data_IF_015810137051
#
_entry.id   IF_015810137051
#
_cell.length_a   1.000
_cell.length_b   1.000
_cell.length_c   1.000
_cell.angle_alpha   90.00
_cell.angle_beta   90.00
_cell.angle_gamma   90.00
#
_symmetry.space_group_name_H-M   'P 1'
#
loop_
_entity.id
_entity.type
_entity.pdbx_description
1 polymer ?
#
# COMPACT_ATOMS: atom_id res chain seq x y z
N UNK A 1 -25.88 10.60 -22.96
CA UNK A 1 -25.27 9.37 -23.47
C UNK A 1 -23.72 9.99 -23.28
N UNK A 2 -22.91 9.45 -22.53
CA UNK A 2 -21.36 10.19 -22.02
C UNK A 2 -20.58 8.51 -22.46
N UNK A 3 -20.07 8.60 -23.49
CA UNK A 3 -19.13 7.74 -24.03
C UNK A 3 -17.64 7.34 -22.77
N UNK A 4 -17.98 7.16 -21.41
CA UNK A 4 -16.85 7.35 -20.77
C UNK A 4 -16.62 5.70 -20.06
N UNK A 5 -16.64 4.55 -20.27
CA UNK A 5 -16.93 3.42 -19.67
C UNK A 5 -16.30 2.43 -20.84
N UNK A 6 -15.38 2.55 -21.33
CA UNK A 6 -14.63 1.39 -21.97
C UNK A 6 -12.94 1.12 -21.38
N UNK A 7 -12.97 1.55 -20.00
CA UNK A 7 -11.39 1.47 -19.49
C UNK A 7 -11.45 0.97 -18.38
N UNK A 8 -13.01 0.64 -17.55
CA UNK A 8 -13.24 0.33 -15.82
C UNK A 8 -13.01 -1.52 -16.27
N UNK A 9 -13.13 -1.67 -17.27
CA UNK A 9 -13.06 -3.69 -16.96
C UNK A 9 -11.37 -4.26 -17.15
N UNK A 10 -10.04 -3.61 -17.29
CA UNK A 10 -9.37 -4.32 -17.09
C UNK A 10 -8.94 -4.02 -15.65
N UNK A 11 -8.67 -5.67 -15.16
CA UNK A 11 -8.13 -5.78 -14.16
C UNK A 11 -6.39 -5.25 -13.80
N UNK A 12 -7.04 -4.41 -13.28
CA UNK A 12 -5.54 -3.56 -12.98
C UNK A 12 -4.09 -3.91 -12.56
N UNK A 13 -4.13 -5.10 -12.82
CA UNK A 13 -3.33 -5.72 -11.94
C UNK A 13 -2.40 -5.49 -10.21
N UNK A 14 -3.92 -4.73 -9.68
CA UNK A 14 -3.50 -4.04 -8.36
C UNK A 14 -2.64 -5.58 -7.65
N UNK A 15 -1.85 -5.31 -6.55
CA UNK A 15 -1.46 -5.54 -5.78
C UNK A 15 -2.29 -5.16 -4.29
N UNK A 16 -2.27 -5.79 -3.29
CA UNK A 16 -2.40 -5.58 -1.92
C UNK A 16 -2.17 -4.55 -1.45
N UNK A 17 -1.06 -3.62 -1.42
CA UNK A 17 -0.67 -2.51 -1.74
C UNK A 17 -0.92 -1.02 -2.29
N UNK A 18 -1.62 -1.48 -3.30
CA UNK A 18 -2.24 -0.62 -4.53
C UNK A 18 -3.87 -0.58 -4.33
N UNK A 19 -4.33 -1.57 -3.89
CA UNK A 19 -5.52 -1.27 -2.85
C UNK A 19 -5.88 -0.73 -1.67
N UNK A 20 -4.92 -0.90 -0.61
CA UNK A 20 -4.79 -0.19 0.57
C UNK A 20 -4.33 1.26 -0.02
N UNK A 21 -3.41 1.26 -0.93
CA UNK A 21 -3.45 2.96 -1.05
C UNK A 21 -4.80 3.66 -1.57
N UNK A 22 -5.53 3.26 -2.53
CA UNK A 22 -6.67 3.48 -2.86
C UNK A 22 -7.71 3.38 -2.03
N UNK A 23 -7.63 3.22 -0.48
CA UNK A 23 -8.42 3.63 0.72
C UNK A 23 -8.88 4.86 0.87
N UNK A 24 -8.99 5.81 0.23
CA UNK A 24 -9.19 6.77 0.28
C UNK A 24 -10.33 7.37 1.51
N UNK A 25 -9.89 8.14 2.46
CA UNK A 25 -10.88 8.82 3.55
C UNK A 25 -11.04 7.14 4.65
N UNK A 26 -10.67 6.18 4.30
CA UNK A 26 -10.42 5.22 5.55
C UNK A 26 -9.45 5.20 6.87
N UNK A 27 -9.94 5.31 7.66
CA UNK A 27 -10.03 5.70 9.35
C UNK A 27 -7.94 4.75 9.15
N UNK A 28 -8.32 3.41 8.80
CA UNK A 28 -7.49 2.41 8.82
C UNK A 28 -6.51 1.98 8.06
N UNK A 29 -6.51 3.27 7.16
CA UNK A 29 -5.50 3.33 5.84
C UNK A 29 -3.77 2.83 6.02
N UNK A 30 -2.92 3.82 7.21
CA UNK A 30 -2.22 4.03 7.37
C UNK A 30 -1.94 2.22 8.06
N UNK A 31 -2.60 1.65 9.41
CA UNK A 31 -2.48 1.00 9.72
C UNK A 31 -2.59 -0.67 8.59
N UNK A 32 -3.40 -0.57 7.43
CA UNK A 32 -3.26 -1.61 6.48
C UNK A 32 -2.27 -1.99 5.85
N UNK A 33 -1.86 -0.61 5.25
CA UNK A 33 -0.27 0.05 4.45
C UNK A 33 0.88 -0.86 5.64
N UNK A 34 1.04 -0.83 6.36
CA UNK A 34 2.06 -1.10 8.11
C UNK A 34 1.62 -1.99 8.03
N UNK A 35 0.93 -3.38 8.15
CA UNK A 35 0.59 -4.44 7.94
C UNK A 35 1.21 -5.06 6.58
N UNK A 36 0.68 -4.51 5.40
CA UNK A 36 0.86 -5.15 4.19
C UNK A 36 2.97 -5.16 4.15
N UNK A 37 3.42 -4.16 4.59
CA UNK A 37 4.48 -3.59 4.39
C UNK A 37 5.59 -4.68 5.74
N UNK A 38 4.92 -4.83 7.04
CA UNK A 38 5.40 -5.52 7.61
C UNK A 38 5.59 -7.53 7.15
N UNK A 39 4.51 -7.53 6.51
CA UNK A 39 4.36 -8.88 6.29
C UNK A 39 4.99 -8.89 4.38
N UNK A 40 5.95 -8.13 4.35
CA UNK A 40 6.69 -8.01 3.19
C UNK A 40 6.17 -7.49 1.59
N UNK A 41 4.87 -7.16 1.63
CA UNK A 41 4.75 -6.76 0.26
C UNK A 41 5.67 -5.29 0.00
N UNK A 42 6.25 -5.72 -1.24
CA UNK A 42 6.76 -4.54 -1.88
C UNK A 42 6.45 -3.16 -2.74
N UNK A 43 6.18 -2.05 -2.02
CA UNK A 43 6.01 -1.13 -2.89
C UNK A 43 6.46 -0.73 -3.94
N UNK A 44 7.28 -1.30 -4.67
CA UNK A 44 8.02 -0.43 -5.59
C UNK A 44 7.29 -1.55 -7.15
N UNK A 45 6.49 -2.58 -6.43
CA UNK A 45 5.60 -3.60 -8.03
C UNK A 45 4.72 -2.06 -8.10
N UNK A 46 4.61 -2.43 -9.56
CA UNK A 46 4.10 -1.76 -10.64
C UNK A 46 2.65 -2.70 -10.90
N UNK A 47 1.80 -2.26 -11.17
CA UNK A 47 0.48 -2.34 -11.40
C UNK A 47 0.60 -2.48 -13.40
N UNK A 48 -0.69 -2.98 -13.54
CA UNK A 48 -0.54 -3.42 -15.28
C UNK A 48 -0.86 -1.41 -16.28
N UNK A 49 -1.00 -0.61 -15.50
CA UNK A 49 -0.97 0.67 -15.56
C UNK A 49 0.48 1.03 -15.07
N UNK A 50 1.21 0.83 -14.92
CA UNK A 50 2.62 1.00 -14.46
C UNK A 50 2.62 2.09 -13.36
N UNK A 51 1.65 1.69 -12.67
CA UNK A 51 1.46 2.68 -11.39
C UNK A 51 2.07 1.46 -10.24
N UNK A 52 2.89 2.64 -9.13
CA UNK A 52 3.22 1.57 -7.89
C UNK A 52 2.20 2.55 -6.71
N UNK A 53 1.78 1.10 -5.57
CA UNK A 53 1.10 1.57 -4.51
C UNK A 53 0.90 3.48 -4.30
N UNK A 54 2.59 4.14 -4.32
CA UNK A 54 2.73 5.70 -4.06
C UNK A 54 1.79 6.28 -5.05
N UNK A 55 1.43 6.19 -6.12
CA UNK A 55 0.81 6.82 -6.65
C UNK A 55 -0.62 6.99 -6.71
N UNK A 56 -1.19 5.91 -6.04
CA UNK A 56 -2.20 5.74 -5.53
C UNK A 56 -2.81 6.81 -4.67
N UNK A 57 -1.71 7.40 -3.47
CA UNK A 57 -1.92 7.67 -2.86
C UNK A 57 -2.62 8.99 -2.57
N UNK A 58 -3.73 9.36 -1.55
CA UNK A 58 -4.25 10.65 -1.33
C UNK A 58 -3.15 11.75 -1.78
N UNK A 59 -3.71 13.08 -1.82
CA UNK A 59 -3.13 14.22 -1.83
C UNK A 59 -3.03 14.44 -0.20
N UNK A 60 -2.26 15.58 0.14
CA UNK A 60 -2.31 15.93 1.29
C UNK A 60 -1.67 15.34 2.86
N UNK A 61 -1.80 15.96 4.26
CA UNK A 61 -0.91 15.98 5.01
C UNK A 61 -1.36 14.03 5.26
N UNK A 62 -1.90 13.43 5.00
CA UNK A 62 -2.48 12.00 4.99
C UNK A 62 -1.48 10.88 4.35
N UNK A 63 -1.77 11.41 3.10
CA UNK A 63 -1.16 11.32 1.73
C UNK A 63 0.61 11.30 2.14
N UNK A 64 0.96 12.36 2.61
CA UNK A 64 2.35 12.62 2.93
C UNK A 64 3.07 11.47 3.46
N UNK A 65 2.43 11.35 4.89
CA UNK A 65 2.47 10.31 6.14
C UNK A 65 2.68 8.72 5.41
N UNK A 66 1.58 8.55 4.21
CA UNK A 66 1.93 7.35 4.11
C UNK A 66 2.66 7.11 2.92
N UNK A 67 3.15 8.37 2.10
CA UNK A 67 4.41 8.51 1.60
C UNK A 67 5.90 7.88 2.24
N UNK A 68 5.76 8.71 3.40
CA UNK A 68 6.72 8.10 4.09
C UNK A 68 6.99 6.86 4.78
N UNK A 69 5.83 6.50 4.49
CA UNK A 69 5.57 4.83 5.32
C UNK A 69 6.50 4.10 4.23
N UNK A 70 6.05 4.26 2.99
CA UNK A 70 6.32 3.33 1.60
C UNK A 70 7.38 3.67 1.27
N UNK A 71 8.07 4.38 1.22
CA UNK A 71 9.42 5.01 1.24
C UNK A 71 10.42 4.22 2.41
N UNK A 72 9.75 3.82 3.21
CA UNK A 72 10.65 3.00 4.86
C UNK A 72 10.46 1.77 4.90
N UNK A 73 9.47 1.40 4.16
CA UNK A 73 9.37 0.08 4.09
C UNK A 73 10.28 -0.83 3.38
N UNK A 74 11.55 -0.33 2.57
CA UNK A 74 12.50 -0.66 2.04
C UNK A 74 13.32 -1.17 2.78
N UNK A 75 13.52 -1.04 4.39
CA UNK A 75 14.17 -1.05 5.07
C UNK A 75 14.02 -2.17 6.41
N UNK A 76 12.38 -2.73 6.39
CA UNK A 76 11.91 -2.89 7.27
C UNK A 76 12.09 -4.74 7.44
N UNK A 77 13.37 -4.94 6.71
CA UNK A 77 13.41 -6.09 6.39
C UNK A 77 14.52 -6.84 7.44
N UNK A 78 14.91 -6.06 8.55
CA UNK A 78 16.18 -6.86 9.32
C UNK A 78 16.22 -6.59 10.62
N UNK A 79 15.36 -6.16 11.27
CA UNK A 79 15.04 -5.90 12.23
C UNK A 79 14.01 -6.64 13.40
N UNK A 80 14.30 -7.67 14.03
CA UNK A 80 13.34 -7.76 15.41
C UNK A 80 11.93 -8.33 14.98
N UNK A 81 12.10 -9.96 15.04
CA UNK A 81 11.29 -10.93 16.05
C UNK A 81 11.30 -11.08 17.06
N UNK A 82 10.80 -9.65 18.24
CA UNK A 82 11.12 -10.03 19.77
C UNK A 82 10.42 -11.61 19.94
N UNK A 83 11.19 -12.30 19.72
CA UNK A 83 10.48 -13.40 20.70
C UNK A 83 10.14 -13.19 22.02
N UNK A 84 8.67 -13.39 21.71
CA UNK A 84 7.68 -13.42 23.08
C UNK A 84 6.87 -14.62 22.95
N UNK A 85 7.05 -15.94 23.40
CA UNK A 85 6.35 -17.12 23.96
C UNK A 85 7.93 -17.10 25.44
N UNK A 86 7.48 -16.70 26.43
CA UNK A 86 7.94 -17.42 27.43
C UNK A 86 7.29 -18.66 28.19
N UNK A 87 7.55 -19.64 28.18
CA UNK A 87 7.24 -20.40 29.33
C UNK A 87 6.41 -21.45 29.30
N UNK A 88 6.50 -22.54 28.66
CA UNK A 88 6.75 -24.13 29.32
C UNK A 88 7.87 -24.78 28.96
#
# INVERSE_FOLDING_TARGET
MSRTSLHELQAHGNTALHMAAGLQGAAHQEEIIGLLLSHGADPSLRNLDNDQPIHLLPAGTKGERLRGLLRRGKGIGAASLPGKDPAV
#
